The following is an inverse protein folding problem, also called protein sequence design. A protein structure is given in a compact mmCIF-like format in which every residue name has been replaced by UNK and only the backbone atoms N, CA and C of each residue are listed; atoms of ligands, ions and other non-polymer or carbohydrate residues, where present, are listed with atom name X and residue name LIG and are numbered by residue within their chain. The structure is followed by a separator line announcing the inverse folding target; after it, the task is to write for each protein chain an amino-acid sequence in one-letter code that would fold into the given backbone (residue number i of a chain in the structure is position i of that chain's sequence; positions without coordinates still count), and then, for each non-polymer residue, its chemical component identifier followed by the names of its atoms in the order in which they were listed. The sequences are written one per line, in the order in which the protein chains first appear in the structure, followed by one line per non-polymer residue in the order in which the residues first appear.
data_IF_323546864182
#
_entry.id   IF_323546864182
#
_cell.length_a   1.000
_cell.length_b   1.000
_cell.length_c   1.000
_cell.angle_alpha   90.00
_cell.angle_beta   90.00
_cell.angle_gamma   90.00
#
_symmetry.space_group_name_H-M   'P 1'
#
loop_
_entity.id
_entity.type
_entity.pdbx_description
1 polymer ?
#
# COMPACT_ATOMS: atom_id res chain seq x y z
N UNK A 1 -21.70 -73.51 36.76
CA UNK A 1 -20.15 -73.23 35.91
C UNK A 1 -20.45 -73.52 34.51
N UNK A 2 -20.22 -72.14 33.81
CA UNK A 2 -20.61 -71.98 32.31
C UNK A 2 -19.48 -71.26 32.43
N UNK A 3 -18.54 -71.69 31.40
CA UNK A 3 -17.01 -71.63 31.31
C UNK A 3 -17.52 -70.62 29.61
N UNK A 4 -17.34 -69.13 29.20
CA UNK A 4 -17.21 -68.25 28.03
C UNK A 4 -16.21 -68.33 27.49
N UNK A 5 -16.23 -69.23 26.09
CA UNK A 5 -14.96 -68.98 25.51
C UNK A 5 -15.03 -67.52 24.73
N UNK A 6 -14.09 -66.86 24.82
CA UNK A 6 -13.97 -65.65 23.97
C UNK A 6 -13.18 -65.95 22.36
N UNK A 7 -13.93 -65.74 21.46
CA UNK A 7 -13.23 -65.70 19.94
C UNK A 7 -12.76 -64.43 19.68
N UNK A 8 -11.05 -64.70 19.44
CA UNK A 8 -10.29 -63.75 19.11
C UNK A 8 -10.73 -63.41 17.47
N UNK A 9 -11.49 -62.35 17.12
CA UNK A 9 -11.42 -62.05 15.91
C UNK A 9 -9.73 -61.45 15.19
N UNK A 10 -8.77 -61.94 14.69
CA UNK A 10 -7.95 -61.41 14.00
C UNK A 10 -8.59 -60.31 12.75
N UNK A 11 -7.78 -59.14 12.93
CA UNK A 11 -8.17 -57.71 11.76
C UNK A 11 -7.57 -58.11 10.70
N UNK A 12 -7.58 -58.45 9.33
CA UNK A 12 -6.33 -58.63 8.58
C UNK A 12 -5.61 -57.10 8.11
N UNK A 13 -4.12 -58.00 8.13
CA UNK A 13 -2.91 -56.74 8.40
C UNK A 13 -3.20 -55.87 6.87
N UNK A 14 -3.44 -54.79 7.03
CA UNK A 14 -3.45 -53.83 5.48
C UNK A 14 -2.16 -54.03 4.57
N UNK A 15 -2.34 -53.91 2.96
CA UNK A 15 -1.52 -53.90 2.77
C UNK A 15 -0.17 -53.04 2.21
N UNK A 16 1.22 -53.41 2.37
CA UNK A 16 2.29 -52.74 2.33
C UNK A 16 2.14 -51.30 1.42
N UNK A 17 2.34 -50.11 2.13
CA UNK A 17 2.10 -48.84 0.98
C UNK A 17 3.18 -49.01 -0.38
N UNK A 18 2.94 -48.68 -1.35
CA UNK A 18 3.33 -48.64 -2.67
C UNK A 18 4.77 -47.81 -2.69
N UNK A 19 5.80 -48.05 -2.66
CA UNK A 19 7.15 -46.66 -2.94
C UNK A 19 6.75 -46.14 -3.65
N UNK A 20 6.27 -44.69 -3.28
CA UNK A 20 6.64 -43.76 -4.67
C UNK A 20 7.60 -43.10 -4.92
N UNK A 21 7.89 -43.78 -6.63
CA UNK A 21 9.86 -43.04 -6.47
C UNK A 21 9.41 -41.27 -6.28
N UNK A 22 10.61 -41.47 -5.29
CA UNK A 22 11.11 -39.94 -5.18
C UNK A 22 11.56 -39.07 -6.21
N UNK A 23 10.73 -38.02 -7.23
CA UNK A 23 10.88 -37.28 -7.89
C UNK A 23 12.25 -36.44 -7.46
N UNK A 24 13.01 -36.34 -7.51
CA UNK A 24 14.12 -35.53 -7.75
C UNK A 24 13.82 -34.48 -8.47
N UNK A 25 12.91 -33.21 -8.18
CA UNK A 25 12.88 -31.70 -8.90
C UNK A 25 14.34 -31.64 -9.07
N UNK A 26 14.99 -31.31 -9.73
CA UNK A 26 15.92 -30.54 -10.17
C UNK A 26 15.75 -29.18 -9.41
N UNK A 27 16.46 -28.45 -8.93
CA UNK A 27 16.46 -26.70 -8.16
C UNK A 27 16.46 -26.34 -9.73
N UNK A 28 15.50 -25.67 -10.13
CA UNK A 28 15.64 -24.55 -11.09
C UNK A 28 17.24 -23.63 -11.07
N UNK A 29 18.35 -23.74 -12.48
CA UNK A 29 19.23 -22.96 -12.17
C UNK A 29 19.03 -21.69 -11.65
N UNK A 30 20.02 -21.35 -10.74
CA UNK A 30 19.80 -19.77 -10.20
C UNK A 30 19.99 -18.59 -11.65
N UNK A 31 18.57 -18.28 -11.93
CA UNK A 31 18.60 -17.32 -12.55
C UNK A 31 19.70 -15.72 -12.34
N UNK A 32 20.45 -15.76 -13.16
CA UNK A 32 21.67 -14.24 -12.94
C UNK A 32 20.95 -13.39 -12.59
N UNK A 33 20.97 -13.00 -11.37
CA UNK A 33 20.53 -11.60 -10.78
C UNK A 33 21.05 -10.48 -11.90
N UNK A 34 20.26 -10.26 -12.68
CA UNK A 34 20.52 -9.15 -13.86
C UNK A 34 20.81 -7.89 -12.66
N UNK A 35 22.38 -7.26 -12.80
CA UNK A 35 22.87 -5.90 -11.95
C UNK A 35 21.30 -5.25 -12.19
N UNK A 36 21.26 -4.18 -11.53
CA UNK A 36 20.20 -3.30 -11.16
C UNK A 36 20.16 -2.32 -12.31
N UNK A 37 19.29 -2.30 -13.08
CA UNK A 37 19.39 -1.34 -14.32
C UNK A 37 18.98 -0.04 -13.50
N UNK A 38 19.13 0.98 -13.89
CA UNK A 38 19.21 2.36 -12.98
C UNK A 38 17.61 2.67 -13.40
N UNK A 39 17.19 3.60 -12.46
CA UNK A 39 15.78 3.86 -12.49
C UNK A 39 15.30 3.55 -13.81
N UNK A 40 14.75 2.97 -14.07
CA UNK A 40 13.45 3.14 -15.39
C UNK A 40 12.26 3.69 -15.34
N UNK A 41 11.65 3.75 -16.65
CA UNK A 41 10.44 4.81 -17.22
C UNK A 41 9.48 3.45 -17.56
N UNK A 42 8.59 3.44 -16.56
CA UNK A 42 7.53 2.62 -17.33
C UNK A 42 6.29 3.09 -17.58
N UNK A 43 5.66 2.94 -19.22
CA UNK A 43 4.97 3.02 -19.65
C UNK A 43 3.52 2.05 -19.38
N UNK A 44 3.42 1.09 -18.21
CA UNK A 44 2.68 0.20 -17.98
C UNK A 44 2.07 0.35 -16.88
N UNK A 45 2.54 1.41 -16.18
CA UNK A 45 2.01 1.85 -14.39
C UNK A 45 0.38 2.41 -14.69
N UNK A 46 -0.08 2.57 -15.91
CA UNK A 46 -1.48 3.83 -15.74
C UNK A 46 -1.26 5.26 -16.03
N UNK A 47 -2.74 5.43 -16.09
CA UNK A 47 -2.02 6.57 -16.36
C UNK A 47 -2.33 7.86 -15.42
N UNK A 48 -2.31 7.93 -14.40
CA UNK A 48 -2.77 8.52 -13.42
C UNK A 48 -1.74 9.56 -12.66
N UNK A 49 -2.22 10.52 -13.11
CA UNK A 49 -1.35 12.25 -13.08
C UNK A 49 -1.93 13.15 -11.58
N UNK A 50 -0.68 13.78 -10.84
CA UNK A 50 -0.78 14.22 -9.91
C UNK A 50 0.10 15.33 -10.38
N UNK A 51 -0.60 16.73 -10.94
CA UNK A 51 0.37 18.21 -11.02
C UNK A 51 0.76 18.43 -9.72
N UNK A 52 2.10 19.04 -10.05
CA UNK A 52 3.47 19.44 -8.91
C UNK A 52 3.58 20.80 -8.95
N UNK A 53 4.21 21.65 -8.07
CA UNK A 53 4.49 22.66 -8.56
C UNK A 53 6.14 22.87 -9.25
N UNK A 54 6.86 21.64 -9.39
CA UNK A 54 8.01 21.68 -10.23
C UNK A 54 7.29 21.99 -11.60
N UNK A 55 7.98 22.95 -12.44
CA UNK A 55 7.76 23.21 -13.35
C UNK A 55 9.13 21.97 -14.61
N UNK A 56 9.76 21.43 -13.97
CA UNK A 56 10.46 20.82 -14.76
C UNK A 56 9.67 19.24 -15.19
N UNK A 57 9.78 18.84 -16.10
CA UNK A 57 8.90 17.83 -17.05
C UNK A 57 9.30 16.79 -16.90
N UNK A 58 10.75 16.46 -16.39
CA UNK A 58 11.19 15.22 -15.33
C UNK A 58 10.86 14.84 -14.05
N UNK A 59 10.83 16.33 -13.88
CA UNK A 59 10.43 16.05 -12.17
C UNK A 59 8.66 15.33 -11.79
N UNK A 60 8.22 16.02 -12.68
CA UNK A 60 6.98 15.57 -12.80
C UNK A 60 6.45 14.37 -13.24
N UNK A 61 7.26 13.83 -14.25
CA UNK A 61 7.14 12.83 -14.98
C UNK A 61 7.75 11.23 -14.04
N UNK A 62 8.93 11.85 -13.34
CA UNK A 62 9.73 11.10 -11.90
C UNK A 62 8.52 10.44 -11.14
N UNK A 63 7.60 11.85 -10.74
CA UNK A 63 6.72 11.97 -9.61
C UNK A 63 5.81 10.94 -9.61
N UNK A 64 5.43 11.35 -10.86
CA UNK A 64 3.76 10.71 -10.98
C UNK A 64 4.21 9.35 -10.93
N UNK A 65 5.76 8.37 -12.08
CA UNK A 65 5.69 7.14 -11.37
C UNK A 65 5.74 6.57 -10.16
N UNK A 66 6.16 7.76 -8.69
CA UNK A 66 6.56 6.80 -8.16
C UNK A 66 5.41 6.95 -7.39
N UNK A 67 4.46 7.91 -7.53
CA UNK A 67 2.90 8.11 -6.83
C UNK A 67 2.66 6.60 -6.96
N UNK A 68 2.25 6.20 -8.54
CA UNK A 68 1.49 4.90 -8.84
C UNK A 68 2.30 3.57 -8.11
N UNK A 69 3.75 3.38 -7.95
CA UNK A 69 4.49 2.55 -8.03
C UNK A 69 4.02 2.54 -6.21
N UNK A 70 3.99 3.64 -5.47
CA UNK A 70 3.40 3.77 -3.98
C UNK A 70 2.21 3.40 -3.80
N UNK A 71 0.95 3.90 -4.60
CA UNK A 71 -0.28 3.10 -4.47
C UNK A 71 -0.24 1.87 -4.99
N UNK A 72 1.01 0.81 -5.62
CA UNK A 72 0.92 -0.24 -6.12
C UNK A 72 1.74 -0.67 -4.91
N UNK A 73 1.91 -0.53 -3.65
CA UNK A 73 3.08 -1.12 -2.57
C UNK A 73 4.70 -1.38 -3.22
N UNK A 74 4.80 -0.73 -3.77
CA UNK A 74 6.66 -0.74 -4.56
C UNK A 74 6.97 0.18 -4.08
N UNK A 75 7.01 -0.05 -2.65
CA UNK A 75 7.89 1.40 -2.05
C UNK A 75 9.44 1.46 -2.48
N UNK A 76 10.05 0.62 -2.74
CA UNK A 76 11.46 0.85 -2.62
C UNK A 76 11.14 1.03 -4.58
N UNK A 77 11.04 0.81 -4.89
CA UNK A 77 10.94 1.22 -6.74
C UNK A 77 10.39 2.81 -6.78
N UNK A 78 9.42 3.27 -5.84
CA UNK A 78 8.74 4.23 -5.69
C UNK A 78 9.87 5.48 -5.25
N UNK A 79 10.56 5.17 -4.26
CA UNK A 79 11.99 5.98 -3.75
C UNK A 79 12.48 6.05 -4.84
N UNK A 80 13.11 5.32 -5.25
CA UNK A 80 13.96 5.42 -6.67
C UNK A 80 13.56 6.59 -7.72
N UNK A 81 12.01 6.60 -8.05
CA UNK A 81 11.52 7.30 -9.06
C UNK A 81 11.54 8.62 -8.26
N UNK A 82 11.28 8.30 -7.09
CA UNK A 82 11.64 10.28 -6.08
C UNK A 82 12.53 10.92 -5.88
N UNK A 83 13.85 10.07 -6.06
CA UNK A 83 14.87 10.33 -5.65
C UNK A 83 15.31 10.81 -7.37
N UNK A 84 15.11 10.42 -8.26
CA UNK A 84 14.55 10.80 -9.76
C UNK A 84 14.14 12.01 -9.83
N UNK A 85 13.08 12.39 -9.09
CA UNK A 85 12.14 13.47 -9.27
C UNK A 85 13.13 14.70 -8.46
N UNK A 86 13.48 14.38 -7.18
CA UNK A 86 14.21 15.38 -6.80
C UNK A 86 15.79 16.25 -7.67
N UNK A 87 16.22 14.84 -8.10
CA UNK A 87 17.45 14.80 -8.77
C UNK A 87 17.28 15.91 -10.17
N UNK A 88 16.35 15.61 -10.85
CA UNK A 88 15.77 16.74 -12.28
C UNK A 88 15.19 17.78 -11.18
N UNK A 89 14.39 18.01 -10.08
CA UNK A 89 14.49 19.71 -9.56
C UNK A 89 14.55 19.25 -8.04
N UNK A 90 15.78 20.06 -7.62
CA UNK A 90 16.25 19.72 -6.16
C UNK A 90 15.29 20.94 -5.52
N UNK A 91 14.95 21.80 -5.99
CA UNK A 91 13.89 22.60 -5.41
C UNK A 91 12.33 22.33 -5.01
N UNK A 92 12.09 21.22 -6.33
CA UNK A 92 10.78 20.42 -5.82
C UNK A 92 10.42 19.83 -4.39
N UNK A 93 9.63 20.76 -3.40
CA UNK A 93 8.82 19.90 -1.90
C UNK A 93 8.90 18.77 -1.95
N UNK A 94 7.48 18.55 -2.94
CA UNK A 94 6.61 17.55 -2.74
C UNK A 94 7.22 16.54 -3.20
N UNK A 95 8.50 16.47 -4.17
CA UNK A 95 9.17 15.48 -4.40
C UNK A 95 10.25 14.98 -3.27
N UNK A 96 10.62 15.51 -2.84
CA UNK A 96 11.14 15.52 -1.19
C UNK A 96 10.12 14.62 -0.06
N UNK A 97 8.75 15.26 0.20
CA UNK A 97 7.60 14.41 0.17
C UNK A 97 7.43 13.25 -0.27
N UNK A 98 7.47 12.78 -1.33
CA UNK A 98 7.45 11.25 -1.44
C UNK A 98 8.51 10.36 -1.54
N UNK A 99 9.79 11.24 -1.28
CA UNK A 99 10.66 10.28 -0.81
C UNK A 99 10.77 10.47 1.03
N UNK A 100 9.82 10.89 1.53
CA UNK A 100 9.38 10.59 3.13
C UNK A 100 8.57 9.73 3.04
N UNK A 101 7.65 9.83 2.44
CA UNK A 101 6.48 8.75 2.19
C UNK A 101 6.45 7.55 2.30
N UNK A 102 7.16 7.00 1.15
CA UNK A 102 7.25 5.94 0.76
C UNK A 102 8.39 5.04 2.15
N UNK A 103 9.09 5.65 3.01
CA UNK A 103 9.91 4.98 3.78
C UNK A 103 8.92 4.97 5.15
N UNK A 104 7.75 4.84 5.30
CA UNK A 104 6.87 4.84 6.75
C UNK A 104 6.22 3.87 6.58
N UNK A 105 5.37 3.53 7.57
CA UNK A 105 4.36 1.97 7.41
C UNK A 105 3.78 1.89 6.25
N UNK A 106 3.12 0.66 6.12
CA UNK A 106 1.90 0.60 5.41
C UNK A 106 1.09 -0.33 6.12
N UNK A 107 0.02 -0.89 5.56
CA UNK A 107 -0.62 -2.16 5.93
C UNK A 107 -0.20 -3.14 6.26
N UNK A 108 1.04 -3.67 5.38
CA UNK A 108 1.62 -4.62 4.85
C UNK A 108 2.68 -5.30 6.06
N UNK A 109 3.67 -3.73 5.98
CA UNK A 109 4.92 -3.82 6.34
C UNK A 109 5.10 -2.99 7.81
N UNK A 110 5.23 -2.76 9.04
CA UNK A 110 5.64 -1.57 9.58
C UNK A 110 6.81 -0.57 9.42
N UNK A 111 7.28 0.22 9.80
CA UNK A 111 8.33 0.94 9.19
C UNK A 111 9.37 0.32 10.37
N UNK A 112 10.48 0.10 9.51
CA UNK A 112 11.98 -0.12 10.26
C UNK A 112 12.34 0.82 11.03
N UNK A 113 13.49 0.55 12.10
CA UNK A 113 14.11 1.59 12.91
C UNK A 113 14.65 2.72 12.01
N UNK A 114 15.77 1.63 11.41
CA UNK A 114 16.65 2.00 10.46
C UNK A 114 16.15 3.32 9.41
N UNK A 115 14.64 3.37 9.01
CA UNK A 115 13.86 4.19 8.48
C UNK A 115 14.25 5.25 8.68
N UNK A 116 13.91 5.55 10.04
CA UNK A 116 13.65 6.64 10.72
C UNK A 116 14.33 8.39 10.53
N UNK A 117 15.67 8.13 10.57
CA UNK A 117 16.19 8.82 9.98
C UNK A 117 16.22 10.04 8.96
N UNK A 118 16.43 8.81 7.63
CA UNK A 118 16.15 9.49 5.88
C UNK A 118 14.76 9.52 6.05
N UNK A 119 13.71 9.07 6.62
CA UNK A 119 12.46 9.29 6.24
C UNK A 119 12.27 10.83 6.69
N UNK A 120 12.89 10.84 8.00
CA UNK A 120 12.90 12.33 8.72
C UNK A 120 13.54 13.69 8.73
N UNK A 121 15.02 13.19 7.43
CA UNK A 121 15.84 14.08 6.83
C UNK A 121 15.18 14.25 5.21
N UNK A 122 14.17 13.50 4.78
CA UNK A 122 13.73 13.91 3.73
C UNK A 122 12.43 14.51 4.04
N UNK A 123 11.50 14.83 5.34
CA UNK A 123 10.60 15.18 5.67
C UNK A 123 10.73 16.93 5.87
N UNK A 124 11.95 16.90 6.37
CA UNK A 124 12.61 18.52 6.83
C UNK A 124 13.06 19.13 5.31
N UNK A 125 13.23 18.21 4.62
CA UNK A 125 13.61 19.14 3.36
C UNK A 125 12.49 19.61 2.45
N UNK A 126 11.90 18.42 2.66
CA UNK A 126 10.31 19.44 2.34
C UNK A 126 9.66 20.53 2.64
N UNK A 127 10.10 20.44 4.26
CA UNK A 127 9.30 21.24 4.93
C UNK A 127 9.97 22.25 4.71
N UNK A 128 11.63 22.70 4.53
CA UNK A 128 12.76 23.66 4.18
C UNK A 128 11.96 24.05 2.81
N UNK A 129 11.38 23.84 2.15
CA UNK A 129 10.75 24.33 0.61
C UNK A 129 9.40 24.49 0.37
N UNK A 130 9.01 23.78 2.09
CA UNK A 130 7.31 24.31 2.06
C UNK A 130 6.44 25.72 1.01
N UNK A 131 7.50 26.72 1.41
CA UNK A 131 6.78 27.66 0.20
C UNK A 131 6.97 28.05 -0.96
N UNK A 132 7.60 26.70 -1.63
CA UNK A 132 7.48 27.09 -3.09
C UNK A 132 6.26 25.80 -3.58
N UNK A 133 5.57 25.41 -2.60
CA UNK A 133 4.48 24.26 -2.90
C UNK A 133 3.57 24.84 -2.59
N UNK A 134 2.48 24.45 -3.72
CA UNK A 134 0.95 24.45 -3.71
C UNK A 134 0.39 24.48 -2.42
N UNK A 135 -0.88 25.26 -1.85
CA UNK A 135 -1.69 25.13 -0.81
C UNK A 135 -1.54 23.82 -0.24
N UNK A 136 -2.17 22.99 -1.37
CA UNK A 136 -2.49 21.71 -1.09
C UNK A 136 -1.17 20.40 -0.72
N UNK A 137 -0.35 20.62 -1.54
CA UNK A 137 1.16 19.67 -1.53
C UNK A 137 1.95 20.82 0.18
N UNK A 138 1.95 22.09 0.57
CA UNK A 138 1.79 22.15 1.74
C UNK A 138 1.05 21.53 2.65
N UNK A 139 -0.01 21.46 2.80
CA UNK A 139 -0.81 20.46 3.70
C UNK A 139 0.13 19.11 3.71
N UNK A 140 -0.32 18.46 2.53
CA UNK A 140 0.67 17.13 2.36
C UNK A 140 2.57 16.77 2.90
N UNK A 141 3.01 18.21 3.02
CA UNK A 141 4.16 18.64 3.57
C UNK A 141 4.24 18.18 5.11
N UNK A 142 3.06 19.43 5.78
CA UNK A 142 2.66 19.43 7.26
C UNK A 142 2.59 17.93 7.66
N UNK A 143 1.77 17.50 6.99
CA UNK A 143 1.13 16.06 6.86
C UNK A 143 2.63 14.87 7.36
N UNK A 144 3.34 15.05 6.75
CA UNK A 144 4.78 13.72 6.69
C UNK A 144 5.39 14.26 7.33
N UNK A 145 5.61 15.31 7.79
CA UNK A 145 6.41 16.21 8.51
C UNK A 145 5.98 15.48 9.87
N UNK A 146 4.80 15.63 10.51
CA UNK A 146 3.93 14.67 11.67
C UNK A 146 3.99 13.02 11.92
N UNK A 147 4.30 12.51 10.85
CA UNK A 147 4.47 11.23 10.49
C UNK A 147 5.71 10.59 11.10
N UNK A 148 6.98 11.50 11.47
CA UNK A 148 8.14 11.15 12.00
C UNK A 148 9.13 11.59 12.68
N UNK A 149 9.92 11.07 13.58
CA UNK A 149 10.81 11.65 14.44
C UNK A 149 11.83 11.27 13.85
N UNK A 150 13.15 12.27 14.58
CA UNK A 150 14.55 11.71 14.05
C UNK A 150 14.97 10.48 14.39
N UNK A 151 14.85 9.73 15.64
CA UNK A 151 15.11 8.62 16.19
C UNK A 151 13.90 7.78 16.15
N UNK A 152 13.69 6.44 15.66
CA UNK A 152 12.34 5.40 16.05
C UNK A 152 12.00 5.40 17.16
N UNK A 153 10.55 5.99 17.70
CA UNK A 153 10.78 5.51 19.16
C UNK A 153 10.01 4.48 19.22
N UNK A 154 10.16 3.98 20.75
CA UNK A 154 9.24 2.71 21.36
C UNK A 154 8.28 2.72 20.67
N UNK A 155 7.25 3.42 21.25
CA UNK A 155 5.84 3.21 20.30
C UNK A 155 6.02 4.58 18.90
N UNK A 156 5.29 4.00 17.95
CA UNK A 156 4.66 4.81 16.83
C UNK A 156 3.47 5.45 16.71
N UNK A 157 2.64 4.63 17.44
CA UNK A 157 1.25 5.29 17.21
C UNK A 157 0.81 6.73 17.35
N UNK A 158 1.16 6.95 18.27
CA UNK A 158 1.23 8.73 18.30
C UNK A 158 1.44 9.29 16.82
N UNK A 159 2.75 9.03 16.41
CA UNK A 159 3.06 9.58 15.27
C UNK A 159 2.24 9.22 13.94
N UNK A 160 1.57 7.85 14.56
CA UNK A 160 0.68 7.78 13.25
C UNK A 160 -0.91 8.47 13.42
N UNK A 161 -1.18 8.35 14.58
CA UNK A 161 -2.29 9.26 15.01
C UNK A 161 -2.47 10.90 14.44
N UNK A 162 -1.25 11.47 14.66
CA UNK A 162 -0.58 12.65 14.29
C UNK A 162 -1.11 12.97 12.90
N UNK A 163 0.10 11.96 12.24
CA UNK A 163 -0.16 12.07 10.63
C UNK A 163 -2.03 11.94 10.28
N UNK A 164 -2.44 11.06 10.50
CA UNK A 164 -3.90 11.07 10.83
C UNK A 164 -4.39 12.29 10.75
N UNK A 165 -3.99 12.70 11.56
CA UNK A 165 -5.14 14.19 12.24
C UNK A 165 -4.99 15.57 11.46
N UNK A 166 -3.38 15.36 10.77
CA UNK A 166 -3.31 16.81 9.66
C UNK A 166 -3.69 15.82 8.34
N UNK A 167 -3.83 14.74 7.70
CA UNK A 167 -4.37 14.36 6.55
C UNK A 167 -6.15 14.89 6.97
N UNK A 168 -6.72 14.57 7.53
CA UNK A 168 -7.85 15.00 8.14
C UNK A 168 -7.72 16.11 7.56
N UNK A 169 -7.05 16.99 8.41
CA UNK A 169 -7.10 18.83 8.11
C UNK A 169 -7.19 18.96 6.62
N UNK A 170 -6.56 17.73 6.20
CA UNK A 170 -5.91 18.63 4.66
C UNK A 170 -7.48 17.71 3.59
N UNK A 171 -7.79 16.58 4.19
CA UNK A 171 -9.23 16.46 3.33
C UNK A 171 -10.32 17.40 3.85
N UNK A 172 -10.65 18.07 4.95
CA UNK A 172 -11.62 19.09 5.07
C UNK A 172 -10.95 20.48 4.10
N UNK A 173 -9.72 21.07 3.83
CA UNK A 173 -9.41 22.00 3.11
C UNK A 173 -9.54 21.70 1.39
N UNK A 174 -9.41 20.57 1.40
CA UNK A 174 -9.24 19.79 0.10
C UNK A 174 -10.06 18.75 -0.48
N UNK A 175 -11.15 18.86 -0.53
CA UNK A 175 -12.42 17.82 -0.13
C UNK A 175 -12.29 17.20 -1.92
N UNK A 176 -12.30 17.83 -2.93
CA UNK A 176 -12.43 17.47 -3.59
C UNK A 176 -10.75 16.98 -4.65
N UNK A 177 -9.98 17.11 -3.89
CA UNK A 177 -8.69 16.23 -3.89
C UNK A 177 -8.49 15.41 -3.85
N UNK A 178 -8.88 13.94 -4.87
CA UNK A 178 -8.64 12.47 -5.24
C UNK A 178 -7.61 12.00 -4.29
N UNK A 179 -5.95 12.37 -4.56
CA UNK A 179 -5.30 11.98 -3.80
C UNK A 179 -4.99 12.22 -2.29
N UNK A 180 -5.27 13.60 -2.13
CA UNK A 180 -5.66 13.45 -0.60
C UNK A 180 -6.56 12.90 0.40
N UNK A 181 -7.74 12.47 -0.33
CA UNK A 181 -8.99 11.31 0.15
C UNK A 181 -7.67 10.12 0.43
N UNK A 182 -7.28 9.75 -0.81
CA UNK A 182 -6.83 8.43 -0.77
C UNK A 182 -5.61 8.49 0.64
N UNK A 183 -4.52 9.39 0.35
CA UNK A 183 -3.79 9.01 1.93
C UNK A 183 -4.54 9.86 2.99
N UNK A 184 -5.19 10.73 3.19
CA UNK A 184 -6.55 9.99 4.42
C UNK A 184 -6.79 8.76 4.99
N UNK A 185 -7.12 8.74 3.87
CA UNK A 185 -7.71 6.49 4.07
C UNK A 185 -6.73 5.48 3.95
N UNK A 186 -5.72 5.87 3.70
CA UNK A 186 -4.16 5.21 3.98
C UNK A 186 -4.16 5.22 5.45
N UNK A 187 -3.77 6.74 5.74
CA UNK A 187 -3.57 7.07 7.28
C UNK A 187 -3.99 6.44 8.29
N UNK A 188 -5.59 6.08 8.21
CA UNK A 188 -6.76 5.74 8.92
C UNK A 188 -6.51 3.80 8.99
N UNK A 189 -5.89 3.54 7.47
CA UNK A 189 -5.69 2.32 7.52
C UNK A 189 -4.55 2.04 8.42
N UNK A 190 -3.04 2.93 8.39
CA UNK A 190 -2.30 2.84 9.18
C UNK A 190 -2.11 2.85 10.77
N UNK A 191 -3.35 3.21 11.03
CA UNK A 191 -3.50 3.04 12.94
C UNK A 191 -4.65 1.37 12.89
N UNK A 192 -4.95 0.49 11.82
CA UNK A 192 -5.53 -0.06 12.50
C UNK A 192 -5.32 -1.44 11.31
N UNK A 193 -4.00 -1.69 10.78
CA UNK A 193 -3.93 -2.44 10.22
C UNK A 193 -4.51 -3.79 9.79
N UNK A 194 -5.52 -4.00 8.92
CA UNK A 194 -6.04 -5.42 8.69
C UNK A 194 -7.01 -5.35 10.00
N UNK A 195 -7.17 -4.88 10.51
CA UNK A 195 -8.29 -4.52 12.28
C UNK A 195 -9.28 -3.53 11.34
N UNK A 196 -10.12 -3.98 10.14
CA UNK A 196 -10.81 -3.08 9.84
C UNK A 196 -12.23 -3.13 10.15
N UNK A 197 -12.66 -4.63 10.51
CA UNK A 197 -13.35 -5.41 10.68
C UNK A 197 -13.65 -6.36 11.83
N UNK A 198 -14.04 -6.10 12.98
CA UNK A 198 -14.80 -7.78 13.55
C UNK A 198 -15.30 -8.89 13.06
N UNK A 199 -14.50 -10.34 13.76
CA UNK A 199 -15.33 -11.05 13.37
C UNK A 199 -16.33 -11.76 13.23
N UNK A 200 -17.76 -10.45 13.73
CA UNK A 200 -18.44 -10.10 13.87
C UNK A 200 -19.06 -9.34 12.20
N UNK A 201 -18.60 -9.17 11.62
CA UNK A 201 -18.63 -7.58 10.46
C UNK A 201 -18.99 -6.28 11.25
N UNK A 202 -18.39 -6.11 12.37
CA UNK A 202 -18.79 -4.65 12.98
C UNK A 202 -17.61 -4.05 12.42
N UNK A 203 -17.93 -2.63 11.81
CA UNK A 203 -17.11 -1.73 11.27
C UNK A 203 -16.36 -1.28 12.70
N UNK A 204 -14.83 -1.05 12.80
CA UNK A 204 -13.77 -0.78 13.68
C UNK A 204 -14.06 1.23 13.93
N UNK A 205 -13.68 1.78 14.47
CA UNK A 205 -13.89 2.89 14.61
C UNK A 205 -13.73 3.78 13.65
N UNK A 206 -12.86 3.61 13.13
CA UNK A 206 -12.21 4.53 11.76
C UNK A 206 -12.63 4.01 10.28
N UNK A 207 -13.10 2.82 10.32
CA UNK A 207 -13.72 2.45 8.88
C UNK A 207 -15.01 3.08 8.33
N UNK A 208 -15.66 3.77 9.29
CA UNK A 208 -16.70 4.97 9.11
C UNK A 208 -16.17 5.56 7.95
N UNK A 209 -15.05 6.50 8.04
CA UNK A 209 -14.39 7.45 7.75
C UNK A 209 -13.70 6.87 6.77
N UNK A 210 -12.86 6.04 6.42
CA UNK A 210 -11.85 4.85 5.74
C UNK A 210 -12.85 5.09 4.67
N UNK A 211 -13.70 4.76 4.55
CA UNK A 211 -14.39 4.06 3.34
C UNK A 211 -15.35 5.22 2.67
N UNK A 212 -15.90 6.41 3.85
CA UNK A 212 -16.50 7.32 3.17
C UNK A 212 -15.31 8.79 2.00
N UNK A 213 -13.78 8.59 2.85
CA UNK A 213 -12.43 8.99 2.07
C UNK A 213 -12.35 8.42 0.66
N UNK A 214 -12.94 6.81 0.57
CA UNK A 214 -12.12 6.23 -0.63
C UNK A 214 -13.00 6.49 -1.74
N UNK A 215 -14.61 6.21 -0.93
CA UNK A 215 -15.73 6.30 -1.81
C UNK A 215 -16.12 7.99 -2.27
N UNK A 216 -15.54 9.13 -1.69
CA UNK A 216 -15.42 10.42 -2.33
C UNK A 216 -14.23 10.28 -3.67
N UNK A 217 -13.23 9.72 -3.09
CA UNK A 217 -11.71 9.19 -4.32
C UNK A 217 -12.55 9.05 -5.56
N UNK A 218 -12.67 7.73 -5.39
CA UNK A 218 -13.68 6.91 -6.55
C UNK A 218 -14.58 7.86 -7.16
N UNK A 219 -15.44 8.70 -6.41
CA UNK A 219 -16.21 9.68 -7.10
C UNK A 219 -15.65 10.50 -7.79
N UNK A 220 -14.68 10.91 -7.52
CA UNK A 220 -14.00 12.17 -8.15
C UNK A 220 -13.00 11.95 -9.39
N UNK A 221 -12.80 10.73 -8.94
CA UNK A 221 -11.51 9.95 -10.08
C UNK A 221 -12.17 8.41 -9.78
N UNK A 222 -13.16 7.97 -10.98
CA UNK A 222 -13.32 6.39 -10.78
C UNK A 222 -11.97 5.64 -11.27
N UNK A 223 -11.12 5.70 -11.88
CA UNK A 223 -9.66 5.26 -12.25
C UNK A 223 -8.91 5.31 -11.47
N UNK A 224 -8.55 6.28 -10.33
CA UNK A 224 -7.99 6.32 -9.49
C UNK A 224 -7.29 4.96 -8.81
N UNK A 225 -5.92 4.52 -9.81
CA UNK A 225 -5.82 3.08 -9.00
C UNK A 225 -5.34 3.07 -7.31
N UNK A 226 -5.00 4.35 -6.88
CA UNK A 226 -4.51 4.08 -5.27
C UNK A 226 -6.17 3.90 -4.20
N UNK A 227 -7.15 4.75 -5.29
CA UNK A 227 -8.53 4.47 -4.55
C UNK A 227 -9.18 3.04 -4.38
N UNK A 228 -8.85 2.63 -5.99
CA UNK A 228 -9.84 1.00 -6.15
C UNK A 228 -8.97 0.19 -5.25
N UNK A 229 -7.74 0.11 -4.68
CA UNK A 229 -6.63 -0.75 -4.35
C UNK A 229 -6.76 -0.95 -3.06
N UNK A 230 -7.35 0.26 -2.22
CA UNK A 230 -7.32 0.79 -0.76
C UNK A 230 -8.55 0.09 -0.51
N UNK A 231 -9.71 0.72 -1.71
CA UNK A 231 -10.75 0.00 -1.26
C UNK A 231 -11.25 -1.44 -1.28
N UNK A 232 -10.54 -2.02 -2.29
CA UNK A 232 -10.35 -3.58 -1.54
C UNK A 232 -10.16 -3.81 -1.08
N UNK A 233 -8.74 -3.65 -0.07
CA UNK A 233 -8.27 -4.36 1.55
C UNK A 233 -9.52 -3.79 2.65
N UNK A 234 -9.66 -2.37 1.98
CA UNK A 234 -10.72 -2.10 3.12
C UNK A 234 -12.03 -3.04 3.10
N UNK A 235 -12.46 -3.77 2.23
CA UNK A 235 -13.83 -4.27 1.86
C UNK A 235 -14.02 -5.95 1.90
N UNK A 236 -12.62 -6.55 1.64
CA UNK A 236 -12.26 -7.64 1.47
C UNK A 236 -13.22 -8.54 2.46
N UNK A 237 -12.64 -7.90 3.96
CA UNK A 237 -13.22 -8.70 5.48
C UNK A 237 -14.68 -7.69 5.81
N UNK A 238 -14.80 -7.23 4.61
CA UNK A 238 -16.53 -6.50 5.02
C UNK A 238 -17.82 -7.37 5.26
N UNK A 239 -18.90 -7.06 5.56
CA UNK A 239 -19.89 -7.86 5.61
C UNK A 239 -20.47 -8.03 3.77
N UNK A 240 -20.07 -7.02 3.21
CA UNK A 240 -20.51 -6.59 1.31
C UNK A 240 -19.16 -6.56 0.72
N UNK A 241 -18.27 -7.44 0.78
CA UNK A 241 -17.26 -7.41 -0.30
C UNK A 241 -17.44 -7.11 -1.75
N UNK A 242 -18.63 -7.22 -2.41
CA UNK A 242 -19.27 -7.21 -3.34
C UNK A 242 -19.26 -6.08 -3.71
N UNK A 243 -19.17 -5.09 -3.12
CA UNK A 243 -19.30 -3.37 -3.22
C UNK A 243 -18.02 -3.11 -4.05
N UNK A 244 -16.71 -3.66 -3.93
CA UNK A 244 -15.32 -3.75 -4.25
C UNK A 244 -15.39 -4.04 -6.36
N UNK A 245 -16.57 -5.00 -6.22
CA UNK A 245 -16.23 -5.79 -7.96
C UNK A 245 -16.05 -5.06 -8.80
N UNK A 246 -17.07 -4.23 -9.21
CA UNK A 246 -17.09 -3.04 -10.08
C UNK A 246 -15.86 -2.22 -10.30
N UNK A 247 -14.58 -2.25 -9.40
CA UNK A 247 -13.69 -1.23 -9.50
C UNK A 247 -12.39 -2.25 -9.13
N UNK A 248 -12.37 -3.81 -8.88
CA UNK A 248 -11.76 -4.46 -9.18
C UNK A 248 -11.88 -5.25 -10.58
N UNK A 249 -12.88 -4.98 -11.19
CA UNK A 249 -12.80 -5.83 -12.70
C UNK A 249 -11.82 -5.09 -13.68
N UNK A 250 -11.70 -3.37 -13.18
CA UNK A 250 -10.92 -2.52 -14.04
C UNK A 250 -9.58 -2.51 -13.38
N UNK A 251 -9.11 -2.68 -12.38
CA UNK A 251 -7.84 -2.13 -12.03
C UNK A 251 -6.80 -3.32 -12.53
N UNK A 252 -6.59 -4.43 -12.90
CA UNK A 252 -5.49 -4.82 -13.72
C UNK A 252 -5.77 -4.35 -15.17
N UNK A 253 -6.35 -3.86 -15.30
CA UNK A 253 -6.44 -2.68 -16.69
C UNK A 253 -5.96 -1.98 -16.84
N UNK A 254 -5.95 -0.88 -15.80
CA UNK A 254 -5.67 0.45 -15.29
C UNK A 254 -3.63 0.65 -15.11
N UNK A 255 -3.56 -0.76 -14.71
CA UNK A 255 -1.84 -0.44 -14.42
C UNK A 255 -1.52 -1.87 -14.77
N UNK A 256 -0.94 -2.69 -15.84
CA UNK A 256 -1.06 -3.66 -16.49
C UNK A 256 0.21 -4.14 -15.52
N UNK A 257 1.49 -3.09 -15.84
CA UNK A 257 2.70 -3.15 -15.22
C UNK A 257 3.05 -3.23 -13.89
N UNK A 258 1.79 -3.00 -12.64
CA UNK A 258 1.94 -2.80 -11.51
C UNK A 258 1.19 -4.45 -10.83
N UNK A 259 2.12 -5.24 -10.94
CA UNK A 259 1.93 -6.75 -10.60
C UNK A 259 1.22 -6.84 -8.91
N UNK A 260 1.24 -6.20 -8.34
CA UNK A 260 0.55 -5.63 -7.00
C UNK A 260 -1.26 -5.92 -7.41
N UNK A 261 -1.25 -4.78 -8.17
CA UNK A 261 -2.49 -3.94 -8.88
C UNK A 261 -3.00 -4.95 -9.60
N UNK A 262 -2.36 -5.77 -10.56
CA UNK A 262 -3.05 -6.49 -11.19
C UNK A 262 -3.68 -8.18 -10.31
N UNK A 263 -3.02 -8.15 -9.24
CA UNK A 263 -3.19 -9.49 -8.59
C UNK A 263 -4.11 -9.07 -7.86
N UNK A 264 -4.58 -7.20 -7.11
CA UNK A 264 -5.78 -6.87 -6.31
C UNK A 264 -7.33 -7.37 -6.42
N UNK A 265 -7.76 -7.84 -7.71
CA UNK A 265 -9.01 -7.75 -7.80
C UNK A 265 -9.26 -9.49 -7.22
N UNK A 266 -7.80 -10.18 -7.33
CA UNK A 266 -8.63 -11.73 -6.66
C UNK A 266 -8.67 -11.94 -5.37
N UNK A 267 -8.68 -10.66 -4.07
CA UNK A 267 -8.56 -10.16 -3.13
C UNK A 267 -10.60 -10.19 -2.89
N UNK A 268 -11.02 -9.40 -3.91
CA UNK A 268 -12.57 -9.47 -3.87
C UNK A 268 -13.21 -10.73 -4.37
N UNK A 269 -12.69 -11.32 -5.56
CA UNK A 269 -13.29 -12.56 -6.26
C UNK A 269 -13.69 -13.33 -5.04
N UNK A 270 -12.39 -13.73 -4.24
CA UNK A 270 -11.94 -14.87 -3.33
C UNK A 270 -12.95 -15.02 -2.12
N UNK A 271 -14.15 -13.94 -2.12
CA UNK A 271 -15.16 -13.26 -1.50
C UNK A 271 -16.40 -13.53 -1.81
N UNK A 272 -16.52 -13.75 -3.33
CA UNK A 272 -17.81 -14.09 -3.63
C UNK A 272 -18.24 -15.43 -4.23
#
# INVERSE_FOLDING_TARGET
MTVFLAACTAEPAAPPAAEVPAVVAEAPAAIPAAAPAGPHRFDTLGALHRPISSKNPDAQAWFDQGLRMAYGFNHQAAGQAFAEAVKADPDCAICWWGQALVLGPNINVPMVPEAAAPAWDAAQKALALRDKASPVEQMLIDAVVARYAQTAPEDRAPLDRAYADAMKAAVEKFPDDADVQVMYAESLMDLMPWAYWTANGQASPETPALLTALETALKLNPDHIGAIHYYIHATEASPDPKRAEPHADRLAALAPGAGHLVHMPAHTYLRL
#
